data_IF_119394952116
#
_entry.id   IF_119394952116
#
_cell.length_a   1.000
_cell.length_b   1.000
_cell.length_c   1.000
_cell.angle_alpha   90.00
_cell.angle_beta   90.00
_cell.angle_gamma   90.00
#
_symmetry.space_group_name_H-M   'P 1'
#
loop_
_entity.id
_entity.type
_entity.pdbx_description
1 polymer ?
#
# COMPACT_ATOMS: atom_id res chain seq x y z
N UNK A 1 16.13 17.91 54.00
CA UNK A 1 16.62 16.51 53.90
C UNK A 1 15.56 15.81 55.21
N UNK A 2 14.63 15.35 54.15
CA UNK A 2 14.03 14.17 54.33
C UNK A 2 13.83 12.57 54.24
N UNK A 3 14.22 11.75 54.96
CA UNK A 3 15.15 10.58 54.61
C UNK A 3 13.45 9.47 54.69
N UNK A 4 14.03 8.53 53.39
CA UNK A 4 13.59 7.75 52.45
C UNK A 4 13.58 6.40 53.41
N UNK A 5 12.85 6.50 54.52
CA UNK A 5 12.74 5.33 55.26
C UNK A 5 11.65 4.82 56.80
N UNK A 6 10.48 4.74 56.14
CA UNK A 6 9.32 4.55 56.76
C UNK A 6 8.34 4.38 56.58
N UNK A 7 7.75 3.80 55.21
CA UNK A 7 6.08 3.13 55.50
C UNK A 7 6.33 2.17 54.93
N UNK A 8 5.90 0.63 55.89
CA UNK A 8 5.61 -0.53 55.47
C UNK A 8 4.80 -0.65 56.73
N UNK A 9 3.93 -0.87 57.28
CA UNK A 9 3.43 -2.07 58.27
C UNK A 9 1.89 -1.84 58.26
N UNK A 10 1.30 -2.70 57.92
CA UNK A 10 -0.82 -3.05 58.63
C UNK A 10 -1.67 -2.49 57.76
N UNK A 11 -2.53 -3.24 57.54
CA UNK A 11 -3.47 -3.81 58.22
C UNK A 11 -4.37 -4.75 57.07
N UNK A 12 -4.35 -5.77 57.67
CA UNK A 12 -4.99 -7.22 56.62
C UNK A 12 -6.41 -6.91 57.67
N UNK A 13 -7.71 -6.74 56.64
CA UNK A 13 -8.81 -7.10 56.94
C UNK A 13 -9.65 -8.27 56.10
N UNK A 14 -9.81 -8.94 56.53
CA UNK A 14 -10.29 -10.42 55.88
C UNK A 14 -12.38 -9.93 55.89
N UNK A 15 -12.53 -9.72 54.62
CA UNK A 15 -13.95 -9.57 54.26
C UNK A 15 -14.35 -11.22 52.94
N UNK A 16 -15.39 -11.67 53.54
CA UNK A 16 -16.18 -12.98 53.18
C UNK A 16 -15.90 -12.92 51.57
N UNK A 17 -16.51 -14.30 51.02
CA UNK A 17 -16.64 -14.73 50.08
C UNK A 17 -17.87 -14.25 49.49
N UNK A 18 -17.62 -13.96 48.13
CA UNK A 18 -18.70 -14.27 47.01
C UNK A 18 -18.44 -15.49 46.56
N UNK A 19 -18.71 -16.43 46.03
CA UNK A 19 -17.81 -17.42 45.39
C UNK A 19 -18.85 -16.59 43.79
N UNK A 20 -18.02 -16.42 42.68
CA UNK A 20 -18.38 -15.87 41.46
C UNK A 20 -17.85 -17.22 41.46
N UNK A 21 -19.19 -18.53 40.55
CA UNK A 21 -19.02 -19.02 39.47
C UNK A 21 -18.51 -18.83 37.90
N UNK A 22 -17.51 -18.69 38.15
CA UNK A 22 -16.91 -18.39 36.44
C UNK A 22 -17.22 -19.57 35.49
N UNK A 23 -18.28 -19.26 34.87
CA UNK A 23 -18.24 -20.05 33.63
C UNK A 23 -17.52 -19.61 32.77
N UNK A 24 -17.05 -20.74 32.76
CA UNK A 24 -15.61 -21.01 31.49
C UNK A 24 -16.10 -20.91 30.12
N UNK A 25 -16.87 -19.78 29.65
CA UNK A 25 -16.93 -19.37 28.35
C UNK A 25 -15.78 -20.44 27.11
N UNK A 26 -15.44 -21.35 27.29
CA UNK A 26 -14.18 -21.97 26.36
C UNK A 26 -14.35 -21.58 25.08
N UNK A 27 -14.77 -20.60 24.48
CA UNK A 27 -14.89 -20.44 22.89
C UNK A 27 -13.31 -20.96 22.47
N UNK A 28 -12.44 -21.29 22.30
CA UNK A 28 -11.46 -22.00 21.45
C UNK A 28 -11.72 -21.14 20.62
N UNK A 29 -10.81 -20.12 20.73
CA UNK A 29 -10.45 -19.62 19.76
C UNK A 29 -9.80 -20.68 18.88
N UNK A 30 -9.86 -20.62 17.34
CA UNK A 30 -8.80 -21.69 16.76
C UNK A 30 -8.06 -20.73 16.37
N UNK A 31 -6.68 -21.14 16.75
CA UNK A 31 -5.62 -20.06 16.74
C UNK A 31 -5.15 -20.32 15.27
N UNK A 32 -5.70 -18.86 14.52
CA UNK A 32 -5.18 -18.83 13.42
C UNK A 32 -3.59 -18.66 13.43
N UNK A 33 -3.10 -19.81 12.82
CA UNK A 33 -1.53 -19.79 12.60
C UNK A 33 -1.32 -19.05 11.12
N UNK A 34 -0.86 -18.27 11.66
CA UNK A 34 -0.07 -17.02 10.87
C UNK A 34 0.70 -18.13 9.85
N UNK A 35 0.87 -18.19 8.63
CA UNK A 35 2.17 -19.53 8.41
C UNK A 35 3.27 -18.50 8.13
N UNK A 36 4.45 -19.17 8.68
CA UNK A 36 5.49 -18.67 8.84
C UNK A 36 5.94 -17.67 8.19
N UNK A 37 6.80 -16.38 7.94
CA UNK A 37 7.36 -15.79 7.27
C UNK A 37 8.74 -15.91 6.83
N UNK A 38 8.93 -16.46 5.00
CA UNK A 38 9.65 -16.26 4.34
C UNK A 38 10.99 -15.39 4.06
N UNK A 39 12.00 -15.13 4.04
CA UNK A 39 12.82 -13.62 3.82
C UNK A 39 13.71 -14.26 3.39
N UNK A 40 13.89 -12.80 1.91
CA UNK A 40 15.11 -12.76 1.46
C UNK A 40 15.40 -11.54 0.37
N UNK A 41 16.50 -12.10 -0.59
CA UNK A 41 17.08 -11.29 -1.05
C UNK A 41 17.31 -11.33 -2.85
N UNK A 42 16.83 -10.36 -3.90
CA UNK A 42 17.07 -10.86 -4.72
C UNK A 42 18.14 -9.94 -5.23
N UNK A 43 19.54 -10.55 -5.73
CA UNK A 43 20.60 -10.04 -6.35
C UNK A 43 20.07 -8.89 -7.72
N UNK A 44 20.56 -7.98 -8.12
CA UNK A 44 20.08 -7.28 -8.92
C UNK A 44 21.25 -6.12 -9.26
N UNK A 45 21.81 -5.62 -10.41
CA UNK A 45 22.66 -5.03 -11.02
C UNK A 45 22.92 -3.52 -10.19
N UNK A 46 23.63 -3.66 -9.21
CA UNK A 46 23.95 -2.34 -8.29
C UNK A 46 23.21 -2.41 -7.03
N UNK A 47 22.61 -3.37 -6.69
CA UNK A 47 21.62 -3.36 -5.69
C UNK A 47 21.26 -5.08 -5.40
N UNK A 48 20.48 -4.91 -4.29
CA UNK A 48 19.73 -6.05 -3.62
C UNK A 48 18.28 -5.75 -3.00
N UNK A 49 17.35 -6.31 -3.52
CA UNK A 49 15.89 -6.16 -3.37
C UNK A 49 15.60 -7.14 -2.11
N UNK A 50 14.81 -6.69 -1.40
CA UNK A 50 14.23 -7.59 0.03
C UNK A 50 13.07 -8.10 -0.36
N UNK A 51 12.68 -9.15 0.21
CA UNK A 51 11.51 -9.53 -0.23
C UNK A 51 10.61 -10.30 1.22
N UNK A 52 9.49 -10.72 1.12
CA UNK A 52 8.88 -11.63 2.37
C UNK A 52 7.38 -12.40 1.71
N UNK A 53 7.52 -13.55 2.08
CA UNK A 53 6.72 -14.43 1.18
C UNK A 53 5.87 -15.02 2.33
N UNK A 54 4.46 -14.77 2.95
CA UNK A 54 3.46 -15.52 3.81
C UNK A 54 2.60 -16.42 2.83
N UNK A 55 1.84 -17.35 3.39
CA UNK A 55 1.18 -17.95 3.31
C UNK A 55 1.27 -19.17 1.74
N UNK A 56 0.20 -19.75 1.62
CA UNK A 56 0.34 -20.69 0.67
C UNK A 56 -0.86 -20.20 -0.20
N UNK A 57 -0.96 -20.87 -1.51
CA UNK A 57 -2.01 -20.30 -2.55
C UNK A 57 -1.18 -19.41 -4.06
N UNK A 58 -2.28 -19.37 -4.45
CA UNK A 58 -2.10 -18.52 -6.06
C UNK A 58 -1.55 -17.13 -5.31
N UNK A 59 -0.18 -16.30 -6.16
CA UNK A 59 0.42 -14.99 -5.73
C UNK A 59 -0.52 -13.90 -5.45
N UNK A 60 -0.19 -12.98 -4.46
CA UNK A 60 -0.61 -11.84 -4.37
C UNK A 60 0.46 -10.80 -4.20
N UNK A 61 1.38 -10.17 -4.95
CA UNK A 61 2.28 -9.06 -4.94
C UNK A 61 2.04 -7.60 -4.61
N UNK A 62 2.41 -7.55 -3.39
CA UNK A 62 2.03 -6.41 -2.96
C UNK A 62 3.19 -4.89 -3.22
N UNK A 63 2.93 -4.25 -4.97
CA UNK A 63 4.16 -3.30 -4.68
C UNK A 63 3.43 -1.85 -3.73
N UNK A 64 4.74 -1.17 -2.97
CA UNK A 64 4.60 -0.25 -1.99
C UNK A 64 4.46 1.10 -2.92
N UNK A 65 4.28 2.51 -2.19
CA UNK A 65 3.88 3.42 -2.93
C UNK A 65 5.79 4.35 -1.90
N UNK A 66 5.97 5.33 -2.41
CA UNK A 66 7.18 6.45 -2.77
C UNK A 66 7.60 6.64 -1.24
N UNK A 67 6.54 7.02 0.08
CA UNK A 67 6.52 7.35 0.79
C UNK A 67 6.45 6.03 1.87
N UNK A 68 7.16 5.45 1.46
CA UNK A 68 6.39 4.00 2.30
C UNK A 68 7.27 2.74 1.87
N UNK A 69 7.43 1.59 2.41
CA UNK A 69 7.94 0.19 2.02
C UNK A 69 7.13 -0.70 2.18
N UNK A 70 7.71 -2.13 2.25
CA UNK A 70 7.48 -3.45 1.94
C UNK A 70 6.31 -3.81 3.21
N UNK A 71 6.87 -2.85 4.90
CA UNK A 71 5.71 -3.28 6.24
C UNK A 71 5.04 -2.21 6.09
N UNK A 72 4.30 -1.93 4.83
CA UNK A 72 2.85 -0.91 5.06
C UNK A 72 1.35 -1.53 4.96
N UNK A 73 2.12 -2.92 4.18
CA UNK A 73 1.18 -4.18 3.82
C UNK A 73 0.77 -4.92 5.09
N UNK A 74 0.92 -4.48 6.26
CA UNK A 74 1.03 -5.23 7.67
C UNK A 74 -0.69 -6.08 7.73
N UNK A 75 -1.57 -5.09 7.21
CA UNK A 75 -2.57 -5.14 7.67
C UNK A 75 -3.51 -6.06 6.00
N UNK A 76 -2.61 -6.30 5.25
CA UNK A 76 -3.58 -7.07 4.17
C UNK A 76 -2.27 -8.54 4.24
N UNK A 77 -1.47 -8.23 4.67
CA UNK A 77 -0.91 -9.67 5.05
C UNK A 77 -1.80 -10.96 5.72
N UNK A 78 -2.39 -10.72 6.63
CA UNK A 78 -3.07 -11.53 7.99
C UNK A 78 -4.05 -12.00 7.06
N UNK A 79 -4.83 -10.77 6.07
CA UNK A 79 -6.26 -10.86 5.55
C UNK A 79 -6.03 -12.01 4.55
N UNK A 80 -4.81 -12.12 3.73
CA UNK A 80 -4.91 -12.90 2.63
C UNK A 80 -4.00 -14.18 2.74
N UNK A 81 -3.01 -14.20 3.69
CA UNK A 81 -2.26 -15.09 3.78
C UNK A 81 -2.82 -16.82 3.98
N UNK A 82 -4.02 -16.96 4.47
CA UNK A 82 -4.56 -17.83 4.30
C UNK A 82 -5.25 -18.64 3.21
N UNK A 83 -5.17 -18.02 2.26
CA UNK A 83 -5.52 -18.12 0.64
C UNK A 83 -4.84 -17.86 -0.41
N UNK A 84 -3.65 -17.67 -0.39
CA UNK A 84 -2.78 -17.11 -0.95
C UNK A 84 -1.17 -16.51 -0.52
N UNK A 85 -0.51 -17.12 -1.66
CA UNK A 85 1.12 -16.57 -1.06
C UNK A 85 1.41 -15.14 -1.30
N UNK A 86 1.21 -14.20 -0.09
CA UNK A 86 1.74 -13.06 -0.09
C UNK A 86 2.86 -12.76 -0.24
N UNK A 87 3.38 -11.40 -1.23
CA UNK A 87 4.40 -11.58 -1.50
C UNK A 87 4.82 -9.89 -1.31
N UNK A 88 5.71 -9.39 -0.26
CA UNK A 88 6.05 -8.16 -0.33
C UNK A 88 7.08 -7.76 -0.58
N UNK A 89 7.50 -6.63 -1.07
CA UNK A 89 9.20 -6.19 -1.91
C UNK A 89 9.48 -4.91 -1.34
N UNK A 90 10.48 -4.50 -0.78
CA UNK A 90 10.97 -3.00 -0.87
C UNK A 90 11.63 -3.10 -2.15
N UNK A 91 11.09 -1.88 -2.98
CA UNK A 91 11.40 -1.01 -4.77
C UNK A 91 12.81 -1.10 -4.06
N UNK A 92 14.02 -1.24 -4.76
CA UNK A 92 15.71 -0.50 -4.95
C UNK A 92 15.44 0.35 -4.53
N UNK A 93 16.62 0.49 -3.57
CA UNK A 93 17.51 1.96 -2.84
C UNK A 93 16.60 1.72 -1.78
N UNK A 94 15.38 0.87 -1.13
CA UNK A 94 14.71 0.93 -0.05
C UNK A 94 14.99 -0.52 0.77
N UNK A 95 15.38 0.41 2.07
CA UNK A 95 15.55 -0.97 3.31
C UNK A 95 14.67 -1.36 3.26
N UNK A 96 15.10 -3.13 4.09
CA UNK A 96 16.07 -3.47 4.42
C UNK A 96 17.28 -3.78 2.78
N UNK A 97 16.66 -3.36 1.53
CA UNK A 97 17.04 -3.39 0.81
C UNK A 97 19.08 -2.51 0.07
N UNK A 98 19.73 -3.17 -0.50
CA UNK A 98 20.87 -1.91 -0.67
C UNK A 98 20.71 -0.57 -0.58
N UNK A 99 21.28 0.14 -0.16
CA UNK A 99 21.33 1.80 0.03
C UNK A 99 22.08 2.09 -1.52
N UNK A 100 21.37 2.47 -2.73
CA UNK A 100 22.05 3.23 -4.04
C UNK A 100 22.05 4.57 -3.93
N UNK A 101 21.31 5.36 -3.13
CA UNK A 101 21.03 6.71 -3.31
C UNK A 101 19.66 6.82 -4.36
N UNK A 102 19.59 7.75 -5.00
CA UNK A 102 17.88 8.07 -5.70
C UNK A 102 17.87 6.77 -6.65
N UNK A 103 17.09 5.94 -6.76
CA UNK A 103 17.03 4.68 -7.82
C UNK A 103 16.39 5.47 -8.94
N UNK A 104 16.58 4.74 -10.53
CA UNK A 104 16.07 4.90 -11.78
C UNK A 104 14.89 4.78 -11.42
N UNK A 105 13.62 5.08 -11.81
CA UNK A 105 12.44 4.39 -11.79
C UNK A 105 12.18 3.17 -12.90
N UNK A 106 12.88 3.56 -13.84
CA UNK A 106 12.57 3.13 -15.16
C UNK A 106 13.38 0.95 -14.65
N UNK A 107 13.94 0.81 -13.82
CA UNK A 107 14.36 -0.36 -13.43
C UNK A 107 13.29 -0.83 -12.75
N UNK A 108 12.25 -0.43 -12.55
CA UNK A 108 11.36 -0.68 -11.28
C UNK A 108 10.58 -2.23 -11.94
N UNK A 109 10.13 -2.30 -13.10
CA UNK A 109 9.36 -3.22 -13.45
C UNK A 109 10.22 -4.18 -14.11
N UNK A 110 11.34 -4.10 -14.76
CA UNK A 110 12.75 -5.32 -14.59
C UNK A 110 12.51 -5.95 -13.12
N UNK A 111 12.55 -5.26 -12.44
CA UNK A 111 13.05 -5.78 -11.27
C UNK A 111 12.01 -6.79 -10.65
N UNK A 112 10.72 -6.20 -10.66
CA UNK A 112 9.24 -6.51 -10.47
C UNK A 112 9.55 -8.47 -11.31
N UNK A 113 9.83 -8.26 -12.39
CA UNK A 113 9.83 -9.17 -13.95
C UNK A 113 11.11 -10.35 -13.01
N UNK A 114 11.93 -9.70 -12.42
CA UNK A 114 12.80 -10.48 -12.02
C UNK A 114 12.92 -11.33 -10.93
N UNK A 115 11.87 -10.69 -10.23
CA UNK A 115 11.21 -10.78 -9.03
C UNK A 115 10.29 -12.27 -8.77
N UNK A 116 9.46 -11.93 -10.27
CA UNK A 116 8.37 -13.29 -10.06
C UNK A 116 8.99 -14.53 -10.58
N UNK A 117 9.99 -14.16 -11.41
CA UNK A 117 10.90 -15.30 -12.03
C UNK A 117 11.91 -15.90 -11.17
N UNK A 118 12.25 -14.74 -10.34
CA UNK A 118 13.09 -16.00 -8.99
C UNK A 118 12.21 -16.31 -7.70
N UNK A 119 10.79 -16.07 -7.76
CA UNK A 119 10.06 -16.92 -6.98
C UNK A 119 9.65 -17.87 -7.71
N UNK A 120 9.73 -18.26 -9.20
CA UNK A 120 9.04 -19.19 -9.80
C UNK A 120 7.59 -19.34 -9.51
N UNK A 121 6.87 -17.89 -9.69
CA UNK A 121 5.46 -18.16 -9.20
C UNK A 121 4.89 -17.96 -11.13
N UNK A 122 3.86 -18.46 -11.04
CA UNK A 122 3.71 -18.98 -11.97
C UNK A 122 2.27 -18.19 -12.86
N UNK A 123 1.22 -17.44 -12.04
CA UNK A 123 0.71 -16.55 -12.29
C UNK A 123 0.64 -15.55 -10.67
N UNK A 124 0.44 -14.23 -11.21
CA UNK A 124 0.40 -13.24 -9.96
C UNK A 124 -0.74 -12.53 -10.12
N UNK A 125 -1.36 -11.73 -9.16
CA UNK A 125 -2.26 -10.68 -8.50
C UNK A 125 -1.24 -9.72 -8.10
N UNK A 126 -1.40 -8.33 -8.97
CA UNK A 126 -0.43 -7.08 -8.43
C UNK A 126 -1.11 -6.07 -8.05
N UNK A 127 -0.76 -6.07 -6.85
CA UNK A 127 -1.49 -4.99 -5.34
C UNK A 127 -0.91 -4.06 -5.58
N UNK A 128 -1.41 -2.66 -5.92
CA UNK A 128 -0.06 -1.75 -6.66
C UNK A 128 -0.34 -0.59 -5.73
N UNK A 129 0.09 0.49 -4.89
CA UNK A 129 -0.37 1.54 -4.60
C UNK A 129 0.32 2.95 -4.95
N UNK A 130 -0.49 3.94 -5.04
CA UNK A 130 0.78 5.23 -5.91
C UNK A 130 2.03 4.16 -6.90
N UNK A 131 3.03 5.14 -6.35
CA UNK A 131 4.54 4.37 -7.39
C UNK A 131 4.45 3.09 -7.38
N UNK A 132 3.85 2.41 -6.84
CA UNK A 132 3.71 0.83 -6.97
C UNK A 132 3.21 0.38 -8.18
N UNK A 133 1.81 1.13 -8.51
CA UNK A 133 1.25 1.61 -9.97
C UNK A 133 2.15 1.50 -11.26
N UNK A 134 3.30 2.51 -11.20
CA UNK A 134 3.73 2.64 -12.13
C UNK A 134 5.22 1.41 -12.34
N UNK A 135 5.44 0.69 -11.36
CA UNK A 135 6.08 -0.48 -11.65
C UNK A 135 5.43 -1.56 -12.09
N UNK A 136 4.07 -1.73 -11.50
CA UNK A 136 3.48 -2.79 -12.37
C UNK A 136 2.68 -2.52 -13.63
N UNK A 137 2.00 -1.23 -13.89
CA UNK A 137 1.75 -0.62 -15.11
C UNK A 137 2.81 -1.04 -16.44
N UNK A 138 4.03 -0.66 -15.92
CA UNK A 138 5.22 -0.69 -16.98
C UNK A 138 5.92 -2.05 -16.72
N UNK A 139 5.27 -3.27 -15.86
CA UNK A 139 5.58 -4.36 -16.37
C UNK A 139 4.91 -4.84 -17.44
N UNK A 140 3.37 -4.74 -17.14
CA UNK A 140 2.45 -5.58 -17.95
C UNK A 140 2.07 -5.12 -19.50
N UNK A 141 2.88 -3.35 -19.70
CA UNK A 141 3.05 -3.25 -20.86
C UNK A 141 4.21 -3.38 -21.40
N UNK A 142 5.17 -3.79 -20.84
CA UNK A 142 6.86 -4.50 -21.52
C UNK A 142 7.42 -5.13 -21.32
N UNK A 143 6.51 -6.46 -20.51
CA UNK A 143 6.39 -7.50 -21.04
C UNK A 143 5.68 -8.46 -21.28
N UNK A 144 5.76 -8.88 -22.74
CA UNK A 144 4.67 -9.77 -23.50
C UNK A 144 4.59 -11.09 -22.79
N UNK A 145 5.67 -11.73 -21.92
CA UNK A 145 4.95 -12.81 -21.53
C UNK A 145 4.54 -12.75 -19.91
N UNK A 146 4.29 -11.78 -19.64
CA UNK A 146 3.93 -11.16 -17.61
C UNK A 146 3.25 -12.43 -17.65
N UNK A 147 3.31 -12.73 -16.05
CA UNK A 147 2.32 -13.34 -15.91
C UNK A 147 1.16 -13.13 -14.60
N UNK A 148 0.79 -12.24 -15.43
CA UNK A 148 -0.52 -11.27 -14.13
C UNK A 148 -1.94 -11.56 -14.70
N UNK A 149 -3.01 -11.91 -13.80
CA UNK A 149 -4.06 -12.34 -13.68
C UNK A 149 -5.09 -11.16 -13.11
N UNK A 150 -4.99 -10.19 -12.49
CA UNK A 150 -5.78 -9.44 -12.22
C UNK A 150 -5.06 -8.36 -11.63
N UNK A 151 -5.28 -6.93 -11.64
CA UNK A 151 -4.80 -5.86 -10.96
C UNK A 151 -5.43 -4.65 -10.31
N UNK A 152 -4.56 -4.57 -9.14
CA UNK A 152 -5.38 -3.97 -8.47
C UNK A 152 -4.55 -2.13 -8.00
N UNK A 153 -4.78 -0.99 -8.72
CA UNK A 153 -4.46 0.29 -8.48
C UNK A 153 -5.05 1.57 -7.43
N UNK A 154 -4.28 1.31 -6.19
CA UNK A 154 -5.26 2.20 -5.51
C UNK A 154 -4.54 3.81 -5.44
N UNK A 155 -4.66 4.30 -5.52
CA UNK A 155 -5.05 5.60 -6.11
C UNK A 155 -3.52 5.96 -6.69
N UNK A 156 -3.61 5.74 -8.08
CA UNK A 156 -2.50 5.77 -8.96
C UNK A 156 -3.29 5.62 -10.76
N UNK A 157 -2.54 5.86 -11.58
CA UNK A 157 -2.74 5.69 -12.92
C UNK A 157 -1.98 5.53 -13.81
N UNK A 158 -0.81 4.76 -12.97
CA UNK A 158 0.68 4.67 -13.64
C UNK A 158 1.31 5.18 -14.16
N UNK A 159 1.98 5.04 -15.23
CA UNK A 159 2.84 5.80 -16.38
C UNK A 159 1.77 6.67 -16.80
N UNK A 160 0.85 6.57 -16.67
CA UNK A 160 -0.14 7.29 -17.93
C UNK A 160 -0.25 9.27 -17.69
N UNK A 161 -0.13 9.57 -18.38
CA UNK A 161 0.39 11.29 -19.16
C UNK A 161 -1.19 12.00 -18.13
N UNK A 162 -1.21 11.99 -16.92
CA UNK A 162 -1.96 13.07 -16.39
C UNK A 162 -2.61 14.06 -17.07
N UNK A 163 -1.82 15.41 -17.56
CA UNK A 163 -2.38 16.08 -17.97
C UNK A 163 -3.32 15.99 -19.38
N UNK A 164 -2.96 14.43 -20.22
CA UNK A 164 -3.73 13.96 -21.57
C UNK A 164 -4.86 13.17 -21.61
N UNK A 165 -5.17 12.84 -19.98
CA UNK A 165 -6.31 11.85 -19.03
C UNK A 165 -7.69 13.03 -20.03
N UNK A 166 -8.67 12.17 -20.68
CA UNK A 166 -9.83 13.24 -21.18
C UNK A 166 -10.81 13.14 -20.19
N UNK A 167 -11.13 14.81 -19.18
CA UNK A 167 -11.83 14.94 -18.20
C UNK A 167 -13.02 15.88 -18.38
N UNK A 168 -13.23 15.75 -19.33
CA UNK A 168 -14.37 16.62 -20.30
C UNK A 168 -13.75 18.35 -19.66
N UNK A 169 -14.03 18.60 -18.63
CA UNK A 169 -13.15 20.02 -18.09
C UNK A 169 -11.49 20.04 -18.00
N UNK A 170 -11.33 20.52 -18.87
CA UNK A 170 -9.64 20.98 -18.79
C UNK A 170 -9.17 21.68 -17.56
N UNK A 171 -10.05 22.28 -16.79
CA UNK A 171 -9.40 22.96 -15.85
C UNK A 171 -9.55 22.53 -14.79
N UNK A 172 -10.38 21.55 -14.54
CA UNK A 172 -10.36 20.83 -13.45
C UNK A 172 -9.40 19.94 -12.48
N UNK A 173 -8.45 19.34 -13.20
CA UNK A 173 -6.90 19.08 -13.09
C UNK A 173 -6.26 20.32 -11.98
N UNK A 174 -6.16 20.88 -12.80
CA UNK A 174 -5.67 22.47 -12.47
C UNK A 174 -6.07 22.78 -11.31
N UNK A 175 -6.99 23.19 -11.20
CA UNK A 175 -7.97 23.41 -10.25
C UNK A 175 -7.89 22.88 -8.97
N UNK A 176 -8.09 21.01 -8.98
CA UNK A 176 -7.86 20.19 -8.03
C UNK A 176 -6.75 20.29 -7.24
N UNK A 177 -5.50 20.48 -8.65
CA UNK A 177 -4.02 20.08 -8.15
C UNK A 177 -3.64 21.86 -7.17
N UNK A 178 -4.07 22.76 -7.54
CA UNK A 178 -3.72 23.93 -6.82
C UNK A 178 -4.40 23.93 -5.41
N UNK A 179 -5.89 23.43 -4.59
CA UNK A 179 -6.46 22.73 -3.69
C UNK A 179 -5.79 22.16 -2.59
N UNK A 180 -5.41 20.99 -3.82
CA UNK A 180 -4.83 19.78 -2.88
C UNK A 180 -2.95 20.04 -2.71
N UNK A 181 -3.02 21.26 -3.35
CA UNK A 181 -1.33 21.76 -2.71
C UNK A 181 -1.79 22.20 -1.60
N UNK A 182 -2.45 23.04 -1.50
CA UNK A 182 -2.64 24.18 -0.32
C UNK A 182 -3.03 23.32 1.10
N UNK A 183 -3.89 22.45 0.78
CA UNK A 183 -4.35 21.29 1.44
C UNK A 183 -2.77 20.46 2.14
N UNK A 184 -2.38 20.17 1.48
CA UNK A 184 -0.82 19.45 1.85
C UNK A 184 -0.01 20.61 2.78
N UNK A 185 -0.07 21.59 2.24
CA UNK A 185 1.08 22.66 2.67
C UNK A 185 0.35 22.73 4.13
N UNK A 186 -0.50 23.05 4.29
CA UNK A 186 -1.34 23.16 5.72
C UNK A 186 -1.48 21.54 6.38
N UNK A 187 -1.48 21.05 5.93
CA UNK A 187 -1.35 19.62 6.65
C UNK A 187 0.03 18.98 6.93
N UNK A 188 1.10 19.67 6.65
CA UNK A 188 2.80 19.56 6.54
C UNK A 188 2.25 20.38 7.85
N UNK A 189 2.49 21.85 7.73
CA UNK A 189 2.82 22.88 8.88
C UNK A 189 2.29 21.96 10.26
N UNK A 190 0.83 21.30 10.09
CA UNK A 190 0.44 20.61 11.35
C UNK A 190 0.79 19.69 11.76
N UNK A 191 2.23 19.24 11.01
CA UNK A 191 2.93 17.26 11.28
C UNK A 191 2.02 16.65 10.84
N UNK A 192 0.59 16.60 10.32
CA UNK A 192 0.20 16.00 9.71
C UNK A 192 1.00 14.90 7.90
N UNK A 193 0.91 13.97 8.30
CA UNK A 193 0.88 13.40 6.80
C UNK A 193 0.55 13.34 5.91
N UNK A 194 0.38 13.88 4.65
CA UNK A 194 -0.41 14.06 3.78
C UNK A 194 -1.09 12.89 3.29
N UNK A 195 0.08 11.97 2.78
CA UNK A 195 -0.61 10.89 2.05
C UNK A 195 -1.46 10.10 3.02
N UNK A 196 -1.18 10.17 4.71
CA UNK A 196 -1.69 9.32 5.60
C UNK A 196 -3.56 9.86 5.42
N UNK A 197 -3.43 11.37 5.38
CA UNK A 197 -4.67 11.87 5.36
C UNK A 197 -4.57 12.56 6.69
N UNK A 198 -5.64 14.34 6.67
CA UNK A 198 -6.57 14.49 8.03
C UNK A 198 -6.97 13.97 9.26
N UNK A 199 -8.10 13.08 8.44
CA UNK A 199 -9.25 12.32 8.89
C UNK A 199 -8.20 10.65 9.71
N UNK A 200 -7.39 10.40 9.51
CA UNK A 200 -6.38 9.34 9.90
C UNK A 200 -5.85 9.96 11.05
N UNK A 201 -5.12 11.27 11.10
CA UNK A 201 -4.30 11.97 12.22
C UNK A 201 -5.52 11.96 13.48
N UNK A 202 -7.13 12.57 12.71
CA UNK A 202 -7.40 13.12 13.68
C UNK A 202 -8.34 11.73 14.48
N UNK A 203 -8.77 10.82 13.87
CA UNK A 203 -9.50 9.64 14.44
C UNK A 203 -9.05 8.74 14.67
N UNK A 204 -8.01 8.25 14.04
CA UNK A 204 -6.93 7.02 14.54
C UNK A 204 -5.24 7.25 14.43
N UNK A 205 -4.97 8.23 15.75
CA UNK A 205 -3.73 8.59 16.26
C UNK A 205 -2.60 8.24 15.95
N UNK A 206 -2.84 6.61 16.47
CA UNK A 206 -1.82 5.32 16.40
C UNK A 206 -1.64 5.24 15.25
N UNK A 207 -2.78 4.62 14.25
CA UNK A 207 -2.31 4.33 12.94
C UNK A 207 -1.63 5.69 12.07
N UNK A 208 -2.12 6.30 12.69
CA UNK A 208 -1.21 7.92 11.74
C UNK A 208 0.06 7.87 12.03
N UNK A 209 0.54 8.08 13.73
CA UNK A 209 2.09 7.45 13.72
C UNK A 209 2.90 6.42 13.59
N UNK A 210 2.10 5.11 13.36
CA UNK A 210 2.76 3.95 12.71
C UNK A 210 2.68 4.45 11.50
N UNK A 211 2.05 4.74 10.44
CA UNK A 211 2.28 4.94 9.22
C UNK A 211 3.74 5.99 9.69
N UNK A 212 3.44 7.33 9.91
CA UNK A 212 4.86 7.60 10.14
C UNK A 212 6.05 7.51 10.19
N UNK A 213 6.19 6.42 11.15
CA UNK A 213 7.12 5.94 11.71
C UNK A 213 7.66 4.72 10.47
N UNK A 214 6.86 4.21 9.83
CA UNK A 214 6.98 3.23 8.21
C UNK A 214 7.81 4.66 7.55
N UNK A 215 7.01 5.50 7.11
CA UNK A 215 7.61 6.26 6.25
C UNK A 215 8.84 6.84 6.41
N UNK A 216 9.49 7.13 7.87
CA UNK A 216 10.34 7.08 8.65
C UNK A 216 11.27 6.66 8.33
N UNK A 217 11.35 5.42 7.91
CA UNK A 217 12.51 4.35 8.39
C UNK A 217 11.84 3.72 6.86
N UNK A 218 11.42 4.20 5.48
CA UNK A 218 12.03 3.70 4.35
C UNK A 218 13.05 4.39 3.46
N UNK A 219 13.79 5.18 3.68
CA UNK A 219 14.48 5.58 2.71
C UNK A 219 15.64 6.80 3.10
N UNK A 220 16.59 6.27 2.68
CA UNK A 220 17.36 7.44 3.14
C UNK A 220 18.26 8.61 1.70
N UNK A 221 17.24 8.43 0.65
CA UNK A 221 17.73 8.52 -0.57
C UNK A 221 16.88 10.10 -0.57
N UNK A 222 16.83 10.83 -1.30
CA UNK A 222 15.76 12.23 -1.83
C UNK A 222 14.45 11.86 -2.05
N UNK A 223 13.58 11.61 -1.81
CA UNK A 223 12.56 11.22 -1.98
C UNK A 223 11.76 12.39 -3.09
N UNK A 224 12.30 13.45 -3.53
CA UNK A 224 11.53 14.78 -3.98
C UNK A 224 12.41 14.45 -5.27
N UNK A 225 13.50 14.08 -5.49
CA UNK A 225 13.99 13.38 -6.62
C UNK A 225 13.28 12.35 -7.32
N UNK A 226 13.73 11.33 -6.43
CA UNK A 226 12.93 10.31 -6.87
C UNK A 226 11.24 10.52 -7.95
N UNK A 227 10.44 11.55 -7.23
CA UNK A 227 9.11 12.04 -7.01
C UNK A 227 9.50 12.53 -8.87
N UNK A 228 10.31 13.32 -9.27
CA UNK A 228 10.62 13.92 -10.23
C UNK A 228 10.60 12.99 -11.28
N UNK A 229 11.96 11.91 -11.06
CA UNK A 229 12.22 10.60 -11.83
C UNK A 229 10.63 10.60 -12.42
N UNK A 230 9.98 9.89 -11.65
CA UNK A 230 8.74 8.91 -11.75
C UNK A 230 7.58 10.24 -12.44
N UNK A 231 7.31 11.35 -12.23
CA UNK A 231 6.56 12.33 -13.03
C UNK A 231 7.13 12.16 -14.61
N UNK A 232 8.77 12.30 -14.83
CA UNK A 232 9.24 12.47 -16.19
C UNK A 232 9.15 11.25 -17.07
N UNK A 233 8.79 10.22 -15.82
CA UNK A 233 8.28 8.65 -16.69
C UNK A 233 6.75 8.45 -16.84
N UNK A 234 6.10 9.59 -16.60
CA UNK A 234 4.97 9.67 -16.90
C UNK A 234 4.78 9.94 -17.87
N UNK A 235 5.13 9.28 -19.47
CA UNK A 235 4.76 10.18 -20.93
C UNK A 235 3.63 9.25 -21.33
N UNK A 236 2.86 7.97 -20.88
CA UNK A 236 2.10 6.99 -21.30
C UNK A 236 0.82 7.79 -21.95
N UNK A 237 0.23 8.09 -23.26
CA UNK A 237 -1.00 8.25 -23.74
C UNK A 237 -2.37 7.81 -23.29
N UNK A 238 -2.67 7.80 -22.83
CA UNK A 238 -4.21 7.10 -21.65
C UNK A 238 -5.04 6.07 -22.46
N UNK A 239 -4.21 6.23 -24.13
CA UNK A 239 -4.98 5.26 -24.90
C UNK A 239 -4.41 3.49 -24.62
N UNK A 240 -3.24 3.85 -24.12
CA UNK A 240 -2.46 2.94 -23.89
C UNK A 240 -2.92 1.65 -23.00
N UNK A 241 -3.82 2.30 -22.42
CA UNK A 241 -4.57 0.86 -21.47
C UNK A 241 -5.75 0.54 -21.99
N UNK A 242 -5.83 0.58 -23.77
CA UNK A 242 -6.79 -0.19 -24.32
C UNK A 242 -6.09 -1.46 -24.38
N UNK A 243 -4.95 -1.72 -24.33
CA UNK A 243 -3.98 -2.92 -24.84
C UNK A 243 -3.65 -3.68 -23.38
N UNK A 244 -4.17 -3.34 -22.05
CA UNK A 244 -4.39 -4.21 -20.60
C UNK A 244 -5.77 -4.65 -20.90
N UNK A 245 -6.01 -6.14 -21.16
CA UNK A 245 -6.71 -6.42 -21.24
C UNK A 245 -7.01 -7.52 -19.85
N UNK A 246 -6.23 -7.34 -19.09
CA UNK A 246 -6.31 -7.97 -17.50
C UNK A 246 -7.40 -7.55 -17.28
N UNK A 247 -8.22 -8.22 -15.94
CA UNK A 247 -9.06 -7.69 -14.97
C UNK A 247 -8.42 -6.50 -14.27
N UNK A 248 -8.13 -5.27 -14.24
CA UNK A 248 -8.57 -4.49 -13.04
C UNK A 248 -9.34 -3.41 -12.66
N UNK A 249 -8.80 -3.07 -11.26
CA UNK A 249 -9.81 -2.44 -9.96
C UNK A 249 -9.00 -1.55 -9.44
N UNK A 250 -9.84 -0.50 -9.81
CA UNK A 250 -9.30 1.27 -9.38
C UNK A 250 -9.39 1.62 -8.01
N UNK A 251 -9.07 1.65 -6.79
CA UNK A 251 -9.64 2.10 -5.63
C UNK A 251 -8.69 3.56 -4.97
N UNK A 252 -9.71 4.26 -4.97
CA UNK A 252 -9.34 5.70 -4.69
C UNK A 252 -10.10 6.35 -3.44
N UNK A 253 -9.54 7.08 -2.79
CA UNK A 253 -9.92 7.31 -1.40
C UNK A 253 -10.35 8.85 -2.21
N UNK A 254 -11.42 9.17 -1.52
CA UNK A 254 -12.93 10.46 -1.74
C UNK A 254 -11.87 11.29 -1.11
N UNK A 255 -11.09 11.45 -0.45
CA UNK A 255 -9.99 12.33 0.66
C UNK A 255 -8.93 12.66 -0.32
N UNK A 256 -8.47 11.95 -0.67
CA UNK A 256 -6.87 11.83 -1.28
C UNK A 256 -6.30 13.30 -2.08
N UNK A 257 -6.07 13.94 -1.52
CA UNK A 257 -5.07 15.34 -2.03
C UNK A 257 -3.66 15.09 -2.68
N UNK A 258 -3.46 13.85 -2.95
CA UNK A 258 -2.01 13.60 -3.86
C UNK A 258 -2.38 12.65 -4.96
N UNK A 259 -3.16 11.96 -5.09
CA UNK A 259 -4.03 11.85 -6.49
C UNK A 259 -5.46 11.91 -6.82
N UNK A 260 -6.21 12.45 -7.61
CA UNK A 260 -7.17 13.13 -7.63
C UNK A 260 -8.46 12.05 -8.14
N UNK A 261 -9.02 11.71 -7.34
CA UNK A 261 -9.85 10.26 -7.29
C UNK A 261 -10.71 10.09 -8.97
N UNK A 262 -10.90 10.92 -9.42
CA UNK A 262 -12.10 11.38 -10.80
C UNK A 262 -11.09 10.79 -11.70
N UNK A 263 -9.82 10.70 -11.76
CA UNK A 263 -8.87 10.56 -12.34
C UNK A 263 -9.43 8.95 -12.42
N UNK A 264 -9.46 7.85 -12.27
CA UNK A 264 -9.88 7.06 -12.05
C UNK A 264 -11.04 6.31 -13.06
N UNK A 265 -12.31 6.84 -12.80
CA UNK A 265 -13.30 7.33 -13.38
C UNK A 265 -12.86 7.57 -14.94
N UNK A 266 -11.90 8.50 -15.27
CA UNK A 266 -11.98 9.21 -16.24
C UNK A 266 -10.87 7.64 -17.23
N UNK A 267 -9.94 6.77 -16.61
CA UNK A 267 -9.52 5.95 -17.03
C UNK A 267 -9.89 3.93 -17.35
N UNK A 268 -10.95 4.20 -16.33
CA UNK A 268 -11.34 2.85 -16.41
C UNK A 268 -12.58 2.66 -17.69
N UNK A 269 -12.70 3.40 -18.17
CA UNK A 269 -14.10 3.69 -19.59
C UNK A 269 -12.22 3.32 -20.55
N UNK A 270 -11.08 3.56 -20.80
CA UNK A 270 -10.78 2.80 -21.90
C UNK A 270 -9.67 1.73 -21.72
N UNK A 271 -10.37 0.62 -20.58
CA UNK A 271 -10.09 -1.04 -20.42
C UNK A 271 -11.33 -1.59 -20.38
N UNK A 272 -10.57 -3.08 -21.34
CA UNK A 272 -12.61 -3.61 -21.74
C UNK A 272 -12.63 -4.55 -20.32
N UNK A 273 -12.09 -4.34 -19.26
CA UNK A 273 -12.36 -5.10 -18.15
C UNK A 273 -11.70 -4.61 -16.82
N UNK A 274 -12.25 -2.96 -16.64
CA UNK A 274 -11.84 -1.99 -15.20
C UNK A 274 -13.43 -2.15 -14.68
N UNK A 275 -12.83 -1.45 -13.58
CA UNK A 275 -13.83 -1.31 -12.42
C UNK A 275 -13.51 -0.28 -11.44
N UNK A 276 -14.04 0.79 -10.71
CA UNK A 276 -13.77 1.76 -10.25
C UNK A 276 -14.13 1.80 -8.79
N UNK A 277 -13.95 1.57 -7.78
CA UNK A 277 -14.30 1.75 -6.44
C UNK A 277 -13.97 2.89 -5.54
N UNK A 278 -14.62 3.78 -4.55
CA UNK A 278 -14.14 4.97 -4.10
C UNK A 278 -14.42 4.47 -2.73
N UNK A 279 -13.58 5.14 -1.58
CA UNK A 279 -13.87 5.00 -0.11
C UNK A 279 -13.90 5.98 0.26
N UNK A 280 -15.07 6.91 0.58
CA UNK A 280 -15.34 8.27 0.46
C UNK A 280 -14.76 9.13 1.70
N UNK A 281 -14.30 8.29 2.98
CA UNK A 281 -13.73 8.71 4.22
C UNK A 281 -12.00 8.36 4.10
N UNK A 282 -11.91 8.31 3.10
CA UNK A 282 -10.13 7.76 3.31
C UNK A 282 -9.19 8.95 2.38
N UNK A 283 -8.10 9.04 2.96
CA UNK A 283 -7.12 9.95 1.97
C UNK A 283 -6.52 8.85 1.20
N UNK A 284 -5.10 9.15 0.68
CA UNK A 284 -4.31 8.43 -0.69
C UNK A 284 -3.85 7.26 -0.24
N UNK A 285 -3.89 6.59 0.87
CA UNK A 285 -3.56 5.08 1.91
C UNK A 285 -4.86 4.46 2.13
N UNK A 286 -5.80 4.96 1.56
CA UNK A 286 -7.45 3.44 1.60
C UNK A 286 -6.88 2.11 1.94
N UNK A 287 -5.84 1.75 2.06
CA UNK A 287 -5.61 0.62 2.07
C UNK A 287 -4.45 0.07 3.60
N UNK A 288 -4.35 1.32 3.73
CA UNK A 288 -3.76 1.61 5.47
C UNK A 288 -4.78 2.27 6.17
N UNK A 289 -5.42 3.33 6.06
CA UNK A 289 -6.78 3.96 7.00
C UNK A 289 -7.97 3.11 6.59
N UNK A 290 -7.90 2.74 5.95
CA UNK A 290 -9.31 1.83 5.99
C UNK A 290 -9.43 0.17 5.21
N UNK A 291 -8.10 -0.48 5.86
CA UNK A 291 -7.79 -1.71 5.85
C UNK A 291 -9.07 -2.74 5.41
N UNK A 292 -9.99 -2.55 6.44
CA UNK A 292 -11.00 -3.85 6.46
C UNK A 292 -11.93 -3.49 5.11
N UNK A 293 -12.42 -2.49 5.04
CA UNK A 293 -12.98 -2.10 3.26
C UNK A 293 -11.93 -2.39 2.06
N UNK A 294 -10.63 -1.76 2.00
CA UNK A 294 -10.01 -2.15 1.02
C UNK A 294 -9.76 -3.27 0.70
N UNK A 295 -9.40 -4.31 1.80
CA UNK A 295 -9.51 -5.73 1.78
C UNK A 295 -10.56 -6.30 1.32
N UNK A 296 -11.57 -6.20 1.65
CA UNK A 296 -13.02 -6.88 0.81
C UNK A 296 -13.22 -6.53 -0.50
N UNK A 297 -13.25 -5.41 -0.63
CA UNK A 297 -13.13 -4.38 -2.15
C UNK A 297 -11.82 -5.24 -3.26
N UNK A 298 -10.78 -6.04 -2.80
CA UNK A 298 -9.32 -6.77 -3.66
C UNK A 298 -10.21 -7.85 -3.41
N UNK A 299 -10.60 -8.41 -2.11
CA UNK A 299 -11.31 -10.06 -2.03
C UNK A 299 -12.16 -10.18 -3.18
N UNK A 300 -13.48 -9.84 -3.32
CA UNK A 300 -14.37 -9.52 -3.72
C UNK A 300 -14.05 -9.39 -5.29
N UNK A 301 -13.22 -8.64 -5.78
CA UNK A 301 -12.36 -8.63 -7.14
C UNK A 301 -11.89 -9.48 -7.45
N UNK A 302 -11.03 -10.27 -6.66
CA UNK A 302 -9.89 -11.06 -6.71
C UNK A 302 -11.14 -12.47 -7.26
N UNK A 303 -12.05 -13.29 -6.12
CA UNK A 303 -12.67 -14.13 -6.37
C UNK A 303 -13.75 -13.64 -7.51
N UNK A 304 -13.89 -12.92 -8.32
CA UNK A 304 -14.78 -12.92 -10.07
C UNK A 304 -13.47 -12.96 -10.86
N UNK A 305 -12.27 -12.33 -10.86
CA UNK A 305 -10.99 -12.70 -11.63
C UNK A 305 -10.72 -13.73 -12.32
N UNK A 306 -10.54 -14.77 -10.73
CA UNK A 306 -10.08 -16.50 -11.23
C UNK A 306 -8.94 -16.81 -10.50
#
# INVERSE_FOLDING_TARGET
MINRRDVLVASATALAGSTFTSTKSSALAQGVTVPGTKRGFLDRPGCRIYYEITGLGPAIIFAHGLGSNHLTWWQQIPHFSDRYTCVTFAHRGYPPGSEIGVPDPKDFAGDLATLIAHLNLPDVRLVAQSMGGWTSMEYVLTDPNHKVRALVFASTCGTVHKPSIPLGDPQRLTEWNQKAAATRADMARRGISPPAGERMAREQSELHLLYRMIANSSAAFDREELRKHLYAMATRPPEVLRSISIPTLFITGGEDTTYPPFLSDALAPLMSNATVEQVPDSGHSVYFQRAGMFNRLVEDFLSKAG
#
